data_IF_370154033244
#
_entry.id   IF_370154033244
#
_cell.length_a   1.000
_cell.length_b   1.000
_cell.length_c   1.000
_cell.angle_alpha   90.00
_cell.angle_beta   90.00
_cell.angle_gamma   90.00
#
_symmetry.space_group_name_H-M   'P 1'
#
loop_
_entity.id
_entity.type
_entity.pdbx_description
1 polymer ?
#
# COMPACT_ATOMS: atom_id res chain seq x y z
N UNK A 1 -22.03 -6.53 -7.72
CA UNK A 1 -21.81 -7.11 -6.17
C UNK A 1 -21.82 -5.36 -5.50
N UNK A 2 -22.06 -5.00 -4.32
CA UNK A 2 -22.05 -3.86 -4.25
C UNK A 2 -20.48 -3.55 -3.04
N UNK A 3 -19.85 -2.53 -3.20
CA UNK A 3 -18.50 -2.23 -3.17
C UNK A 3 -18.30 -2.21 -1.61
N UNK A 4 -19.40 -2.00 -0.54
CA UNK A 4 -19.02 -2.40 0.71
C UNK A 4 -18.64 -3.42 1.58
N UNK A 5 -19.95 -4.30 0.62
CA UNK A 5 -19.80 -5.48 0.62
C UNK A 5 -18.13 -6.48 0.18
N UNK A 6 -17.62 -6.14 -1.07
CA UNK A 6 -16.57 -6.14 -1.55
C UNK A 6 -15.31 -5.87 -0.24
N UNK A 7 -15.38 -4.44 0.08
CA UNK A 7 -14.66 -4.69 0.85
C UNK A 7 -14.29 -5.45 2.37
N UNK A 8 -15.74 -5.66 3.05
CA UNK A 8 -16.07 -6.13 3.75
C UNK A 8 -15.31 -7.59 3.99
N UNK A 9 -16.14 -8.29 2.77
CA UNK A 9 -15.81 -9.72 2.30
C UNK A 9 -14.49 -10.65 1.93
N UNK A 10 -13.41 -9.20 1.48
CA UNK A 10 -11.84 -9.44 1.01
C UNK A 10 -11.41 -9.20 2.74
N UNK A 11 -11.79 -8.10 3.64
CA UNK A 11 -11.55 -8.43 5.07
C UNK A 11 -11.33 -9.04 5.93
N UNK A 12 -12.69 -9.87 5.69
CA UNK A 12 -13.38 -11.23 6.09
C UNK A 12 -12.27 -12.05 5.68
N UNK A 13 -12.23 -12.66 4.35
CA UNK A 13 -11.17 -13.66 4.15
C UNK A 13 -9.77 -13.61 4.75
N UNK A 14 -8.92 -12.14 4.46
CA UNK A 14 -7.72 -11.81 4.95
C UNK A 14 -7.83 -12.12 6.42
N UNK A 15 -8.75 -11.95 7.69
CA UNK A 15 -9.14 -12.33 9.09
C UNK A 15 -8.78 -14.06 9.57
N UNK A 16 -9.39 -14.81 7.97
CA UNK A 16 -9.67 -16.15 8.15
C UNK A 16 -8.20 -16.56 7.49
N UNK A 17 -7.29 -16.14 7.34
CA UNK A 17 -5.94 -16.34 6.22
C UNK A 17 -6.20 -16.70 5.15
N UNK A 18 -7.05 -16.65 4.75
CA UNK A 18 -7.38 -17.18 3.33
C UNK A 18 -7.07 -15.82 2.29
N UNK A 19 -6.03 -15.32 2.56
CA UNK A 19 -5.36 -14.20 2.21
C UNK A 19 -5.37 -13.77 0.44
N UNK A 20 -5.34 -14.98 -0.53
CA UNK A 20 -5.20 -14.99 -1.96
C UNK A 20 -7.24 -14.58 -2.38
N UNK A 21 -7.73 -15.37 -1.24
CA UNK A 21 -9.22 -15.13 -1.97
C UNK A 21 -9.89 -13.58 -1.77
N UNK A 22 -9.35 -13.32 -0.28
CA UNK A 22 -9.58 -11.68 -0.35
C UNK A 22 -9.09 -10.93 -1.27
N UNK A 23 -7.40 -11.24 -1.59
CA UNK A 23 -7.12 -10.45 -2.57
C UNK A 23 -7.59 -10.70 -4.14
N UNK A 24 -8.53 -11.52 -4.71
CA UNK A 24 -9.19 -11.38 -5.96
C UNK A 24 -10.82 -11.09 -5.48
N UNK A 25 -11.01 -10.80 -4.56
CA UNK A 25 -12.09 -10.27 -4.37
C UNK A 25 -11.88 -8.30 -4.15
N UNK A 26 -10.63 -7.98 -3.82
CA UNK A 26 -10.10 -6.65 -3.75
C UNK A 26 -9.52 -6.35 -5.16
N UNK A 27 -8.89 -7.13 -6.15
CA UNK A 27 -8.95 -6.93 -7.27
C UNK A 27 -9.67 -6.66 -8.35
N UNK A 28 -10.56 -7.65 -8.25
CA UNK A 28 -12.26 -7.59 -8.89
C UNK A 28 -12.90 -6.10 -8.78
N UNK A 29 -13.04 -6.06 -7.26
CA UNK A 29 -13.18 -4.60 -6.94
C UNK A 29 -12.75 -3.35 -7.74
N UNK A 30 -10.95 -3.36 -7.30
CA UNK A 30 -10.00 -2.71 -8.47
C UNK A 30 -10.61 -2.40 -9.51
N UNK A 31 -10.79 -3.41 -10.34
CA UNK A 31 -10.84 -3.67 -11.66
C UNK A 31 -12.00 -2.82 -12.08
N UNK A 32 -13.36 -3.44 -11.41
CA UNK A 32 -14.71 -2.89 -11.86
C UNK A 32 -14.52 -0.94 -11.59
N UNK A 33 -13.91 -0.43 -10.53
CA UNK A 33 -13.51 1.14 -10.40
C UNK A 33 -12.94 1.55 -11.55
N UNK A 34 -11.84 1.51 -11.87
CA UNK A 34 -11.00 1.39 -13.01
C UNK A 34 -11.97 1.92 -14.36
N UNK A 35 -12.27 0.45 -14.62
CA UNK A 35 -13.21 0.36 -15.68
C UNK A 35 -14.94 1.21 -15.45
N UNK A 36 -15.09 1.81 -14.53
CA UNK A 36 -16.31 3.05 -14.57
C UNK A 36 -15.38 4.24 -14.14
N UNK A 37 -14.24 4.24 -13.71
CA UNK A 37 -13.91 5.90 -14.26
C UNK A 37 -13.10 6.39 -15.36
N UNK A 38 -12.31 5.38 -16.51
CA UNK A 38 -12.73 5.11 -17.63
C UNK A 38 -13.67 5.30 -18.41
N UNK A 39 -14.96 5.05 -18.15
CA UNK A 39 -16.25 4.93 -18.84
C UNK A 39 -16.63 6.63 -19.06
N UNK A 40 -16.87 6.74 -20.14
CA UNK A 40 -17.95 7.69 -20.76
C UNK A 40 -19.14 8.11 -19.61
N UNK A 41 -19.19 7.50 -19.13
CA UNK A 41 -20.70 7.77 -18.11
C UNK A 41 -20.25 7.95 -16.77
N UNK A 42 -18.87 8.27 -16.40
CA UNK A 42 -18.16 8.02 -15.05
C UNK A 42 -18.84 10.00 -14.65
N UNK A 43 -19.26 10.93 -15.37
CA UNK A 43 -19.55 11.87 -15.22
C UNK A 43 -20.63 12.16 -14.45
N UNK A 44 -21.88 10.89 -14.93
CA UNK A 44 -22.89 10.83 -14.42
C UNK A 44 -23.39 10.27 -12.92
N UNK A 45 -22.11 9.50 -12.52
CA UNK A 45 -21.88 9.14 -11.03
C UNK A 45 -21.83 10.26 -10.28
N UNK A 46 -20.77 11.52 -10.84
CA UNK A 46 -20.63 12.80 -10.32
C UNK A 46 -21.21 13.41 -9.92
N UNK A 47 -21.85 14.00 -10.75
CA UNK A 47 -23.35 14.67 -11.23
C UNK A 47 -24.54 14.30 -10.03
N UNK A 48 -24.56 12.93 -9.53
CA UNK A 48 -25.68 12.81 -9.21
C UNK A 48 -25.40 12.61 -7.68
N UNK A 49 -23.96 12.10 -7.46
CA UNK A 49 -23.32 11.99 -6.10
C UNK A 49 -22.24 12.85 -5.31
N UNK A 50 -22.16 14.01 -6.12
CA UNK A 50 -21.08 15.18 -5.79
C UNK A 50 -20.16 14.77 -5.26
N UNK A 51 -18.93 15.84 -4.64
CA UNK A 51 -18.12 15.07 -3.91
C UNK A 51 -17.85 14.51 -2.90
N UNK A 52 -18.63 14.08 -1.97
CA UNK A 52 -19.18 12.97 -1.20
C UNK A 52 -18.95 11.63 -1.67
N UNK A 53 -19.83 11.36 -2.84
CA UNK A 53 -19.64 9.89 -3.46
C UNK A 53 -17.92 10.18 -4.06
N UNK A 54 -17.62 10.96 -4.39
CA UNK A 54 -16.04 10.77 -5.29
C UNK A 54 -14.96 10.44 -4.25
N UNK A 55 -15.24 11.09 -3.16
CA UNK A 55 -14.56 11.13 -1.45
C UNK A 55 -14.46 9.69 -0.87
N UNK A 56 -15.60 9.07 -0.88
CA UNK A 56 -15.90 7.80 -0.59
C UNK A 56 -15.31 6.57 -1.38
N UNK A 57 -15.38 7.16 -3.01
CA UNK A 57 -15.09 6.07 -4.09
C UNK A 57 -13.42 5.76 -3.48
N UNK A 58 -12.89 6.93 -3.83
CA UNK A 58 -11.54 7.04 -3.53
C UNK A 58 -10.83 6.92 -2.58
N UNK A 59 -11.11 7.06 -0.90
CA UNK A 59 -11.02 6.31 -0.12
C UNK A 59 -10.81 4.76 -0.29
N UNK A 60 -12.14 4.00 -0.65
CA UNK A 60 -12.18 2.91 -0.95
C UNK A 60 -11.04 2.34 -2.19
N UNK A 61 -10.82 2.99 -2.73
CA UNK A 61 -10.06 2.71 -3.52
C UNK A 61 -8.55 2.16 -3.31
N UNK A 62 -8.24 3.45 -2.50
CA UNK A 62 -7.11 3.93 -1.95
C UNK A 62 -6.67 2.06 -0.82
N UNK A 63 -7.58 2.16 -0.15
CA UNK A 63 -7.78 0.98 0.66
C UNK A 63 -7.69 -0.61 0.56
N UNK A 64 -8.42 -0.65 -0.99
CA UNK A 64 -8.32 -1.66 -1.72
C UNK A 64 -6.83 -2.12 -2.54
N UNK A 65 -6.47 -1.60 -3.25
CA UNK A 65 -4.80 -1.08 -3.63
C UNK A 65 -3.93 -1.21 -2.36
N UNK A 66 -4.05 -0.73 -1.77
CA UNK A 66 -3.42 -1.00 -0.28
C UNK A 66 -3.37 -2.59 -0.14
N UNK A 67 -4.27 -2.84 0.39
CA UNK A 67 -4.51 -4.01 0.87
C UNK A 67 -3.79 -5.22 -0.06
N UNK A 68 -3.76 -4.94 -1.26
CA UNK A 68 -3.61 -5.92 -2.51
C UNK A 68 -2.24 -5.68 -2.40
N UNK A 69 -1.65 -4.64 -2.37
CA UNK A 69 0.07 -4.41 -1.83
C UNK A 69 0.18 -5.35 -1.00
N UNK A 70 -0.44 -5.14 0.45
CA UNK A 70 0.11 -5.84 1.25
C UNK A 70 0.45 -7.46 1.21
N UNK A 71 -1.09 -7.96 0.72
CA UNK A 71 -0.60 -9.20 -0.06
C UNK A 71 0.38 -9.76 -0.66
N UNK A 72 0.58 -8.95 -1.73
CA UNK A 72 2.13 -9.38 -2.40
C UNK A 72 2.97 -9.09 -1.67
N UNK A 73 3.72 -8.28 -0.92
CA UNK A 73 4.50 -7.95 0.27
C UNK A 73 4.92 -9.28 0.40
N UNK A 74 3.55 -10.03 1.17
CA UNK A 74 3.16 -11.08 2.01
C UNK A 74 3.98 -12.03 1.31
N UNK A 75 3.21 -12.12 0.26
CA UNK A 75 4.08 -13.48 -1.41
C UNK A 75 5.40 -13.42 -1.25
N UNK A 76 5.81 -12.18 -1.69
CA UNK A 76 7.35 -12.35 -1.73
C UNK A 76 8.16 -12.55 -0.92
N UNK A 77 8.02 -12.53 0.31
CA UNK A 77 8.87 -13.04 1.46
C UNK A 77 8.38 -14.53 1.80
N UNK A 78 7.69 -15.28 1.35
CA UNK A 78 7.24 -16.84 1.04
C UNK A 78 6.94 -17.51 -0.26
N UNK A 79 7.61 -16.86 -1.15
CA UNK A 79 7.50 -17.62 -2.70
C UNK A 79 8.63 -17.54 -3.89
N UNK A 80 8.80 -18.22 -4.47
CA UNK A 80 10.03 -18.10 -5.25
C UNK A 80 9.67 -17.06 -6.35
N UNK A 81 7.99 -17.06 -6.68
CA UNK A 81 7.67 -15.91 -7.73
C UNK A 81 8.21 -14.60 -7.08
N UNK A 82 9.45 -14.05 -6.77
CA UNK A 82 9.07 -12.89 -5.69
C UNK A 82 9.04 -11.53 -6.99
N UNK A 83 9.20 -11.86 -8.29
CA UNK A 83 9.70 -10.87 -9.88
C UNK A 83 7.97 -10.61 -9.45
N UNK A 84 7.34 -11.74 -9.88
CA UNK A 84 5.77 -11.40 -10.03
C UNK A 84 4.77 -10.55 -9.14
N UNK A 85 5.03 -11.04 -7.69
CA UNK A 85 4.38 -10.28 -6.84
C UNK A 85 5.28 -8.77 -6.16
N UNK A 86 6.23 -8.55 -6.69
CA UNK A 86 6.88 -7.14 -6.78
C UNK A 86 6.16 -6.29 -7.66
N UNK A 87 5.88 -6.87 -9.11
CA UNK A 87 5.38 -5.87 -9.69
C UNK A 87 3.62 -5.80 -9.50
N UNK A 88 3.07 -6.47 -9.05
CA UNK A 88 1.68 -6.52 -8.87
C UNK A 88 1.17 -5.52 -7.29
N UNK A 89 2.50 -5.66 -6.73
CA UNK A 89 2.72 -4.81 -5.22
C UNK A 89 2.92 -3.71 -5.77
N UNK A 90 4.17 -2.80 -6.98
CA UNK A 90 4.24 -1.66 -7.22
C UNK A 90 3.17 -1.44 -7.97
N UNK A 91 2.68 -2.10 -8.89
CA UNK A 91 1.13 -1.87 -9.54
C UNK A 91 0.21 -1.02 -8.57
N UNK A 92 -0.12 -1.83 -7.67
CA UNK A 92 -0.96 -1.53 -6.43
C UNK A 92 -0.79 -0.14 -5.79
N UNK A 93 0.67 -0.12 -5.51
CA UNK A 93 1.26 1.17 -4.51
C UNK A 93 1.11 2.48 -5.34
N UNK A 94 1.44 2.50 -6.39
CA UNK A 94 1.61 3.39 -7.61
C UNK A 94 0.17 4.04 -7.72
N UNK A 95 -0.72 2.98 -7.91
CA UNK A 95 -2.52 3.30 -8.53
C UNK A 95 -2.95 3.77 -6.86
N UNK A 96 -2.50 3.58 -5.74
CA UNK A 96 -2.91 4.33 -4.50
C UNK A 96 -2.56 5.58 -4.49
N UNK A 97 -1.49 5.87 -4.86
CA UNK A 97 -0.66 7.15 -4.66
C UNK A 97 -0.91 7.71 -5.75
N UNK A 98 -1.50 7.29 -6.91
CA UNK A 98 -2.35 8.10 -8.04
C UNK A 98 -4.18 8.73 -7.58
N UNK A 99 -4.26 7.69 -6.84
CA UNK A 99 -5.67 7.93 -6.28
C UNK A 99 -5.92 9.35 -5.53
N UNK A 100 -4.33 9.66 -4.97
CA UNK A 100 -4.56 10.80 -3.62
C UNK A 100 -3.94 12.02 -4.90
N UNK A 101 -3.99 12.19 -6.07
CA UNK A 101 -3.47 13.17 -7.05
C UNK A 101 -4.73 14.18 -7.12
N UNK A 102 -4.43 15.41 -7.32
CA UNK A 102 -5.20 16.35 -6.91
C UNK A 102 -5.63 16.17 -8.55
N UNK A 103 -6.75 16.66 -8.78
CA UNK A 103 -7.49 15.97 -10.44
C UNK A 103 -7.74 14.49 -10.89
N UNK A 104 -7.20 13.85 -10.01
CA UNK A 104 -7.14 12.25 -10.27
C UNK A 104 -8.80 12.16 -10.70
N UNK A 105 -9.62 12.21 -9.88
CA UNK A 105 -10.91 11.46 -9.86
C UNK A 105 -12.14 12.66 -10.86
N UNK A 106 -11.50 14.04 -10.10
CA UNK A 106 -12.93 15.13 -10.80
C UNK A 106 -11.34 16.50 -10.79
N UNK A 107 -12.04 16.96 -11.68
CA UNK A 107 -11.10 18.86 -12.19
C UNK A 107 -11.52 19.52 -10.74
N UNK A 108 -10.58 20.16 -10.17
CA UNK A 108 -10.50 20.51 -8.75
C UNK A 108 -10.29 19.72 -7.51
N UNK A 109 -10.45 18.96 -7.63
CA UNK A 109 -10.56 18.18 -6.47
C UNK A 109 -9.59 17.24 -5.72
N UNK A 110 -9.45 16.91 -4.67
CA UNK A 110 -8.16 16.59 -3.96
C UNK A 110 -8.75 15.63 -2.66
N UNK A 111 -8.46 14.45 -2.87
CA UNK A 111 -8.93 13.50 -1.53
C UNK A 111 -8.18 12.76 -0.39
N UNK A 112 -7.90 13.70 0.45
CA UNK A 112 -7.07 13.74 1.95
C UNK A 112 -7.17 12.33 2.49
N UNK A 113 -6.29 11.23 2.33
CA UNK A 113 -6.47 10.22 2.94
C UNK A 113 -6.11 10.38 4.03
N UNK A 114 -6.40 9.24 5.08
CA UNK A 114 -6.21 9.09 6.72
C UNK A 114 -4.09 9.48 6.93
N UNK A 115 -3.98 9.73 7.74
CA UNK A 115 -2.52 10.04 8.30
C UNK A 115 -2.03 8.88 8.14
N UNK A 116 -2.85 7.94 9.15
CA UNK A 116 -2.19 6.07 9.47
C UNK A 116 -2.47 5.59 7.97
N UNK A 117 -3.55 5.86 6.84
CA UNK A 117 -3.47 5.52 5.14
C UNK A 117 -2.46 5.46 4.77
N UNK A 118 -1.68 6.77 4.94
CA UNK A 118 -0.59 7.18 4.42
C UNK A 118 0.71 7.16 4.80
N UNK A 119 0.86 7.27 6.33
CA UNK A 119 2.05 6.33 7.03
C UNK A 119 2.03 5.06 6.66
N UNK A 120 0.96 4.01 6.58
CA UNK A 120 0.60 2.82 5.75
C UNK A 120 1.13 2.28 4.21
N UNK A 121 0.95 3.42 3.82
CA UNK A 121 1.66 3.17 2.00
C UNK A 121 2.95 3.74 2.04
N UNK A 122 3.49 4.53 2.95
CA UNK A 122 5.01 4.77 2.97
C UNK A 122 5.66 3.70 3.34
N UNK A 123 5.07 2.93 4.54
CA UNK A 123 5.99 1.95 4.89
C UNK A 123 5.77 0.74 4.05
N UNK A 124 5.04 0.56 3.15
CA UNK A 124 4.77 -0.78 2.28
C UNK A 124 5.57 -0.43 0.95
N UNK A 125 6.04 0.94 0.38
CA UNK A 125 6.73 1.51 -0.25
C UNK A 125 8.42 1.07 -0.12
N UNK A 126 8.61 1.81 1.34
CA UNK A 126 9.62 1.20 1.75
C UNK A 126 10.14 -0.58 1.93
N UNK A 127 9.03 -0.92 2.18
CA UNK A 127 9.31 -2.73 1.93
C UNK A 127 9.01 -3.31 0.86
N UNK A 128 8.07 -2.61 -0.20
CA UNK A 128 8.63 -3.43 -1.73
C UNK A 128 10.19 -3.08 -1.81
N UNK A 129 10.84 -1.67 -1.85
CA UNK A 129 11.95 -1.59 -2.32
C UNK A 129 12.99 -2.75 -1.44
N UNK A 130 13.13 -2.74 -0.31
CA UNK A 130 14.05 -3.79 0.95
C UNK A 130 13.70 -4.78 -0.13
N UNK A 131 12.32 -5.40 -0.39
CA UNK A 131 12.12 -6.91 -0.56
C UNK A 131 12.38 -7.33 -2.33
N UNK A 132 12.97 -6.00 -3.11
CA UNK A 132 13.80 -6.05 -4.36
C UNK A 132 14.95 -6.43 -4.26
N UNK A 133 15.68 -6.14 -3.26
CA UNK A 133 17.12 -6.14 -2.98
C UNK A 133 17.95 -5.47 -4.01
N UNK A 134 17.72 -4.32 -4.58
CA UNK A 134 17.85 -3.42 -5.87
C UNK A 134 19.27 -3.21 -4.98
N UNK A 135 20.27 -2.78 -5.24
CA UNK A 135 21.60 -2.21 -4.81
C UNK A 135 21.54 -0.67 -4.71
N UNK A 136 21.87 -0.19 -3.91
CA UNK A 136 21.67 1.54 -3.73
C UNK A 136 20.88 2.11 -3.60
N UNK A 137 19.10 0.98 -3.27
CA UNK A 137 18.16 1.64 -3.24
C UNK A 137 18.05 1.40 -1.22
N UNK A 138 18.92 1.46 -0.59
CA UNK A 138 18.44 1.30 1.19
C UNK A 138 18.33 3.08 1.80
N UNK A 139 18.89 3.71 0.59
CA UNK A 139 18.38 5.24 1.02
C UNK A 139 17.05 5.66 0.45
N UNK A 140 16.84 5.26 -0.97
CA UNK A 140 15.03 5.45 -0.65
C UNK A 140 14.10 4.84 0.09
N UNK A 141 14.85 3.54 0.58
CA UNK A 141 14.26 2.70 1.65
C UNK A 141 13.58 3.41 3.07
N UNK A 142 14.88 3.81 3.46
CA UNK A 142 14.94 5.00 4.48
C UNK A 142 13.89 6.06 4.22
N UNK A 143 14.31 6.90 3.71
CA UNK A 143 13.58 7.66 3.07
C UNK A 143 11.96 7.35 3.60
N UNK A 144 11.52 6.37 3.06
CA UNK A 144 9.75 6.33 3.45
C UNK A 144 9.39 5.81 4.36
N UNK A 145 11.03 5.10 5.32
CA UNK A 145 10.12 4.69 6.59
C UNK A 145 10.21 6.01 7.83
N UNK A 146 10.92 7.01 7.55
CA UNK A 146 11.09 8.24 8.34
C UNK A 146 9.82 8.82 8.06
N UNK A 147 9.61 8.94 7.35
CA UNK A 147 8.32 9.98 6.30
C UNK A 147 6.89 8.97 6.86
N UNK A 148 7.17 7.60 7.02
CA UNK A 148 5.71 6.67 7.55
C UNK A 148 5.91 7.09 9.41
N UNK A 149 6.58 7.00 10.10
CA UNK A 149 7.82 7.53 11.39
C UNK A 149 6.91 8.89 11.42
N UNK A 150 7.71 9.90 10.90
CA UNK A 150 6.70 11.36 10.99
C UNK A 150 5.53 11.37 11.09
N UNK A 151 4.65 10.52 10.04
CA UNK A 151 3.14 10.45 10.43
C UNK A 151 2.63 10.00 11.59
N UNK A 152 3.02 8.60 12.05
CA UNK A 152 2.59 8.12 13.08
C UNK A 152 3.92 7.87 13.82
N UNK A 153 4.41 8.70 14.65
CA UNK A 153 5.18 8.79 16.02
C UNK A 153 4.87 7.22 16.92
N UNK A 154 5.82 6.14 17.29
CA UNK A 154 5.47 5.17 17.59
C UNK A 154 4.91 3.66 17.68
N UNK A 155 4.26 3.90 16.20
CA UNK A 155 3.74 3.27 15.47
C UNK A 155 4.66 1.35 15.67
N UNK A 156 4.19 0.56 16.75
CA UNK A 156 5.13 -0.49 16.97
C UNK A 156 5.11 -1.10 15.78
N UNK A 157 4.05 -1.71 14.61
CA UNK A 157 4.38 -1.99 13.36
C UNK A 157 5.70 -1.51 12.40
N UNK A 158 5.18 -0.65 12.74
CA UNK A 158 6.60 -0.02 11.90
C UNK A 158 8.27 -0.23 12.08
N UNK A 159 7.81 0.15 14.37
CA UNK A 159 9.17 0.41 14.47
C UNK A 159 9.69 -1.01 14.59
N UNK A 160 9.07 -2.06 14.76
CA UNK A 160 9.44 -3.43 15.07
C UNK A 160 9.56 -4.15 13.53
N UNK A 161 9.41 -4.63 12.48
CA UNK A 161 9.55 -4.43 11.18
C UNK A 161 10.21 -3.91 10.72
N UNK A 162 11.09 -2.53 10.66
CA UNK A 162 12.55 -1.81 10.91
C UNK A 162 13.46 -2.29 10.97
N UNK A 163 13.42 -3.15 12.23
CA UNK A 163 14.26 -3.83 13.12
C UNK A 163 14.92 -4.98 12.65
N UNK A 164 13.32 -5.99 12.45
CA UNK A 164 13.79 -7.45 11.38
C UNK A 164 14.17 -7.41 10.07
N UNK A 165 13.83 -6.21 9.50
CA UNK A 165 14.28 -6.35 7.67
C UNK A 165 15.89 -5.79 7.90
N UNK A 166 16.18 -5.00 9.02
CA UNK A 166 16.97 -5.06 8.75
C UNK A 166 18.81 -5.84 9.15
N UNK A 167 19.23 -6.37 8.82
CA UNK A 167 20.39 -7.22 8.95
C UNK A 167 21.44 -6.67 9.58
N UNK A 168 21.60 -5.51 9.22
CA UNK A 168 22.63 -4.25 9.02
C UNK A 168 22.63 -3.69 10.65
N UNK A 169 21.64 -4.01 11.49
CA UNK A 169 21.44 -3.16 12.39
C UNK A 169 21.90 -3.89 14.04
N UNK A 170 22.72 -4.96 13.69
CA UNK A 170 23.88 -5.85 14.49
C UNK A 170 25.36 -5.80 14.42
N UNK A 171 25.96 -4.86 13.81
CA UNK A 171 27.12 -4.87 14.19
C UNK A 171 27.65 -3.75 15.48
N UNK A 172 28.12 -4.57 16.37
CA UNK A 172 28.31 -4.14 17.98
C UNK A 172 29.43 -2.96 17.59
N UNK A 173 29.61 -1.77 17.83
CA UNK A 173 30.66 -1.00 17.76
C UNK A 173 31.91 -1.09 18.60
N UNK A 174 32.05 -1.95 19.38
CA UNK A 174 33.61 -1.92 20.42
C UNK A 174 34.25 -3.17 19.99
N UNK A 175 34.19 -4.07 18.95
CA UNK A 175 35.66 -4.88 18.45
C UNK A 175 36.42 -3.89 17.49
N UNK A 176 37.28 -3.32 17.91
CA UNK A 176 38.56 -2.73 17.24
C UNK A 176 39.47 -2.10 18.24
N UNK A 177 39.72 -2.96 19.66
CA UNK A 177 41.06 -2.80 20.23
C UNK A 177 41.37 -4.32 20.69
N UNK A 178 42.36 -4.88 20.52
CA UNK A 178 42.94 -6.14 20.86
C UNK A 178 43.40 -7.09 19.53
N UNK A 179 44.42 -6.61 18.44
CA UNK A 179 45.89 -6.80 18.48
C UNK A 179 46.99 -6.89 19.47
N UNK A 180 47.38 -7.48 20.25
CA UNK A 180 48.60 -8.03 20.49
C UNK A 180 49.37 -8.52 19.37
#
# INVERSE_FOLDING_TARGET
MDAETAKDKGSAFFKQSQKDNGCLVWRDLAVDIDKAFESSSWPRPVERGGKRFVSQLAELYFLVRLNIAQVQLSNMQTSDATFMFAMMAEDSLDMAARALKRDHWILGFEVPPSIQHLAKLRYRLALLVRLQHESGTSDRALRHIDGALSLQPGDAGITVRNKQVNPFTFRDPLTYLGRN
#
